data_IF_894006234010
#
_entry.id   IF_894006234010
#
_cell.length_a   1.000
_cell.length_b   1.000
_cell.length_c   1.000
_cell.angle_alpha   90.00
_cell.angle_beta   90.00
_cell.angle_gamma   90.00
#
_symmetry.space_group_name_H-M   'P 1'
#
loop_
_entity.id
_entity.type
_entity.pdbx_description
1 polymer ?
#
# COMPACT_ATOMS: atom_id res chain seq x y z
N UNK A 1 -11.66 -23.61 -3.09
CA UNK A 1 -11.90 -22.47 -2.69
C UNK A 1 -12.96 -22.52 -1.53
N UNK A 2 -12.82 -22.61 -0.49
CA UNK A 2 -13.72 -22.68 0.27
C UNK A 2 -14.13 -21.91 1.35
N UNK A 3 -15.72 -21.11 1.30
CA UNK A 3 -16.40 -20.20 2.58
C UNK A 3 -15.56 -18.71 1.70
N UNK A 4 -16.04 -17.70 2.69
CA UNK A 4 -15.53 -16.49 2.46
C UNK A 4 -14.66 -15.80 2.53
N UNK A 5 -13.80 -16.84 3.03
CA UNK A 5 -11.56 -16.28 3.17
C UNK A 5 -11.00 -17.18 1.48
N UNK A 6 -10.30 -16.49 1.34
CA UNK A 6 -9.37 -17.22 0.33
C UNK A 6 -8.39 -17.88 1.03
N UNK A 7 -8.32 -19.28 0.79
CA UNK A 7 -7.23 -20.03 1.15
C UNK A 7 -6.29 -20.66 -0.18
N UNK A 8 -4.53 -20.61 0.51
CA UNK A 8 -3.97 -21.26 -0.12
C UNK A 8 -4.20 -22.53 -0.18
N UNK A 9 -4.52 -23.29 -1.32
CA UNK A 9 -4.63 -25.03 -1.10
C UNK A 9 -3.87 -26.02 -1.88
N UNK A 10 -2.61 -25.39 -1.87
CA UNK A 10 -1.53 -26.12 -1.95
C UNK A 10 0.03 -25.41 -2.51
N UNK A 11 0.81 -25.86 -2.98
CA UNK A 11 2.37 -25.20 -3.70
C UNK A 11 2.75 -26.73 -4.21
N UNK A 12 3.34 -26.98 -5.59
CA UNK A 12 3.81 -28.06 -5.94
C UNK A 12 5.17 -27.78 -6.62
N UNK A 13 6.46 -28.12 -6.45
CA UNK A 13 7.30 -27.95 -7.15
C UNK A 13 7.63 -29.39 -8.38
N UNK A 14 7.38 -28.65 -9.51
CA UNK A 14 7.37 -29.48 -10.73
C UNK A 14 8.83 -29.23 -11.52
N UNK A 15 9.49 -30.24 -11.80
CA UNK A 15 10.81 -30.19 -12.38
C UNK A 15 10.40 -31.05 -13.54
N UNK A 16 11.88 -30.41 -14.36
CA UNK A 16 11.68 -30.58 -15.73
C UNK A 16 10.11 -30.41 -16.38
N UNK A 17 9.49 -29.56 -15.86
CA UNK A 17 8.46 -28.70 -17.51
C UNK A 17 8.88 -28.32 -18.27
N UNK A 18 8.69 -28.34 -19.76
CA UNK A 18 8.96 -27.44 -20.85
C UNK A 18 8.19 -26.46 -20.65
N UNK A 19 8.96 -25.96 -21.74
CA UNK A 19 9.07 -24.33 -21.61
C UNK A 19 7.37 -23.98 -22.30
N UNK A 20 6.58 -24.48 -22.74
CA UNK A 20 5.13 -24.30 -23.15
C UNK A 20 4.46 -25.52 -22.25
N UNK A 21 3.57 -24.88 -21.30
CA UNK A 21 2.65 -25.85 -20.81
C UNK A 21 1.36 -24.91 -20.67
N UNK A 22 0.55 -26.02 -20.73
CA UNK A 22 -1.02 -25.62 -20.43
C UNK A 22 -1.40 -26.08 -18.94
N UNK A 23 -2.01 -24.56 -18.05
CA UNK A 23 -2.74 -25.05 -17.47
C UNK A 23 -4.14 -24.38 -17.20
N UNK A 24 -5.12 -25.04 -16.30
CA UNK A 24 -6.62 -25.45 -16.65
C UNK A 24 -7.10 -25.29 -15.59
N UNK A 25 -8.16 -25.13 -15.33
CA UNK A 25 -8.96 -25.72 -14.04
C UNK A 25 -9.69 -27.03 -14.45
N UNK A 26 -10.22 -28.23 -13.51
CA UNK A 26 -11.31 -28.92 -13.81
C UNK A 26 -11.92 -29.39 -12.51
N UNK A 27 -13.62 -29.36 -12.94
CA UNK A 27 -13.98 -29.61 -11.81
C UNK A 27 -14.75 -31.42 -11.93
N UNK A 28 -14.80 -31.86 -10.65
CA UNK A 28 -15.10 -33.46 -10.64
C UNK A 28 -16.50 -33.59 -9.41
N UNK A 29 -17.61 -34.11 -10.38
CA UNK A 29 -18.09 -35.08 -9.04
C UNK A 29 -17.84 -36.12 -9.25
N UNK A 30 -17.44 -36.29 -7.61
CA UNK A 30 -17.20 -37.94 -7.27
C UNK A 30 -18.34 -39.08 -7.04
N UNK A 31 -19.40 -38.23 -6.99
CA UNK A 31 -20.82 -39.16 -7.34
C UNK A 31 -21.19 -39.14 -8.79
N UNK A 32 -21.27 -40.06 -9.54
CA UNK A 32 -22.01 -40.02 -10.96
C UNK A 32 -23.86 -39.16 -11.30
N UNK A 33 -24.14 -39.60 -10.01
CA UNK A 33 -25.50 -38.88 -10.16
C UNK A 33 -26.20 -37.45 -9.59
N UNK A 34 -24.65 -36.94 -9.51
CA UNK A 34 -24.82 -35.59 -8.93
C UNK A 34 -23.96 -34.71 -10.36
N UNK A 35 -24.75 -33.16 -10.41
CA UNK A 35 -23.53 -32.71 -11.20
C UNK A 35 -23.28 -31.62 -10.33
N UNK A 36 -22.05 -31.35 -10.70
CA UNK A 36 -21.04 -30.43 -9.78
C UNK A 36 -21.25 -28.75 -10.77
N UNK A 37 -21.60 -27.81 -10.12
CA UNK A 37 -21.49 -26.62 -10.93
C UNK A 37 -20.24 -25.36 -9.87
N UNK A 38 -19.02 -25.37 -10.56
CA UNK A 38 -18.01 -24.16 -9.98
C UNK A 38 -17.85 -22.96 -11.02
N UNK A 39 -18.28 -22.07 -10.35
CA UNK A 39 -17.68 -20.77 -11.16
C UNK A 39 -16.36 -20.05 -10.77
N UNK A 40 -15.69 -20.00 -11.37
CA UNK A 40 -14.06 -19.91 -11.52
C UNK A 40 -14.18 -17.81 -12.06
N UNK A 41 -13.42 -17.08 -11.34
CA UNK A 41 -13.17 -15.94 -12.02
C UNK A 41 -11.69 -15.16 -11.27
N UNK A 42 -11.59 -14.21 -11.88
CA UNK A 42 -10.26 -13.70 -10.87
C UNK A 42 -9.19 -14.35 -11.45
N UNK A 43 -9.05 -15.06 -12.72
CA UNK A 43 -7.71 -16.18 -12.79
C UNK A 43 -6.65 -15.24 -13.51
N UNK A 44 -5.48 -15.75 -12.61
CA UNK A 44 -4.11 -14.78 -13.52
C UNK A 44 -3.21 -15.98 -13.63
N UNK A 45 -1.65 -16.33 -14.31
CA UNK A 45 -1.10 -16.83 -14.33
C UNK A 45 -0.04 -15.63 -14.15
N UNK A 46 1.25 -15.59 -13.65
CA UNK A 46 1.34 -15.24 -13.59
C UNK A 46 3.30 -16.12 -12.99
N UNK A 47 4.37 -15.72 -14.23
CA UNK A 47 5.86 -16.02 -14.07
C UNK A 47 6.96 -15.28 -13.33
N UNK A 48 7.08 -15.65 -11.81
CA UNK A 48 7.96 -14.80 -11.26
C UNK A 48 9.03 -14.36 -11.72
N UNK A 49 9.30 -13.54 -11.63
CA UNK A 49 10.92 -12.58 -11.97
C UNK A 49 11.85 -13.78 -10.85
N UNK A 50 13.73 -13.37 -11.17
CA UNK A 50 14.58 -13.82 -10.25
C UNK A 50 14.30 -13.44 -8.64
N UNK A 51 14.56 -13.91 -7.79
CA UNK A 51 14.26 -12.97 -6.53
C UNK A 51 15.43 -12.27 -6.23
N UNK A 52 16.54 -11.95 -6.63
CA UNK A 52 17.20 -11.38 -6.73
C UNK A 52 16.82 -9.98 -8.15
N UNK A 53 15.75 -9.90 -8.59
CA UNK A 53 15.29 -9.08 -9.52
C UNK A 53 15.07 -7.78 -8.75
N UNK A 54 15.22 -6.53 -9.32
CA UNK A 54 14.98 -5.33 -9.11
C UNK A 54 15.03 -4.73 -9.91
N UNK A 55 13.19 -3.99 -9.81
CA UNK A 55 12.60 -3.22 -10.91
C UNK A 55 13.28 -1.93 -11.07
N UNK A 56 13.74 -1.29 -10.07
CA UNK A 56 14.84 0.02 -9.74
C UNK A 56 16.10 0.38 -10.60
N UNK A 57 16.47 -1.04 -10.74
CA UNK A 57 18.32 -1.19 -11.54
C UNK A 57 17.83 -1.51 -12.70
N UNK A 58 16.35 -2.87 -12.83
CA UNK A 58 16.63 -3.54 -14.14
C UNK A 58 15.50 -3.11 -15.26
N UNK A 59 14.47 -1.79 -14.93
CA UNK A 59 13.18 -1.46 -15.34
C UNK A 59 11.98 -2.37 -14.80
N UNK A 60 11.23 -1.57 -14.67
CA UNK A 60 9.78 -2.69 -14.62
C UNK A 60 9.00 -3.78 -15.86
N UNK A 61 8.72 -4.61 -15.84
CA UNK A 61 8.25 -5.44 -16.69
C UNK A 61 6.89 -5.25 -16.99
N UNK A 62 6.22 -4.46 -15.70
CA UNK A 62 4.79 -3.73 -16.04
C UNK A 62 4.13 -3.45 -14.73
N UNK A 63 2.83 -2.84 -14.79
CA UNK A 63 1.93 -2.78 -13.81
C UNK A 63 0.55 -2.77 -14.23
N UNK A 64 -0.13 -3.17 -13.25
CA UNK A 64 -1.58 -3.37 -13.10
C UNK A 64 -2.26 -2.47 -12.16
N UNK A 65 -2.79 -1.53 -12.51
CA UNK A 65 -3.75 -0.36 -12.12
C UNK A 65 -5.45 -1.27 -11.62
N UNK A 66 -5.62 -1.89 -10.32
CA UNK A 66 -6.54 -2.37 -10.03
C UNK A 66 -7.74 -1.77 -8.94
N UNK A 67 -8.92 -1.99 -8.95
CA UNK A 67 -9.93 -2.19 -8.38
C UNK A 67 -10.40 -3.59 -7.34
N UNK A 68 -10.83 -3.38 -6.05
CA UNK A 68 -11.64 -4.33 -5.99
C UNK A 68 -12.47 -4.06 -4.50
N UNK A 69 -13.84 -5.20 -5.00
CA UNK A 69 -14.97 -4.44 -3.52
C UNK A 69 -14.11 -5.95 -2.67
N UNK A 70 -14.29 -5.16 -1.60
CA UNK A 70 -13.21 -6.14 -0.56
C UNK A 70 -14.13 -7.44 0.08
N UNK A 71 -15.63 -7.10 -0.59
CA UNK A 71 -16.64 -7.57 0.62
C UNK A 71 -17.13 -9.24 -0.66
N UNK A 72 -16.85 -9.06 -1.77
CA UNK A 72 -17.11 -9.98 -2.77
C UNK A 72 -16.28 -10.32 -3.68
N UNK A 73 -14.68 -9.57 -3.26
CA UNK A 73 -13.40 -10.00 -4.27
C UNK A 73 -13.69 -9.81 -5.37
N UNK A 74 -14.86 -8.52 -6.02
CA UNK A 74 -14.77 -8.42 -7.76
C UNK A 74 -13.28 -7.80 -7.55
N UNK A 75 -12.11 -8.02 -8.48
CA UNK A 75 -11.40 -7.57 -9.01
C UNK A 75 -11.81 -6.88 -10.60
N UNK A 76 -10.49 -5.31 -10.56
CA UNK A 76 -11.07 -4.84 -11.94
C UNK A 76 -9.54 -4.29 -12.27
N UNK A 77 -9.52 -4.73 -13.69
CA UNK A 77 -7.96 -3.53 -13.95
C UNK A 77 -8.79 -2.74 -14.65
N UNK A 78 -8.07 -1.81 -14.11
CA UNK A 78 -8.71 -0.18 -14.82
C UNK A 78 -7.85 0.46 -15.61
N UNK A 79 -6.62 0.12 -15.14
CA UNK A 79 -5.10 0.48 -16.40
C UNK A 79 -4.07 -0.46 -16.53
N UNK A 80 -3.29 -1.13 -17.32
CA UNK A 80 -1.80 -1.56 -17.99
C UNK A 80 -1.12 -1.13 -18.29
N UNK A 81 0.11 -1.04 -18.33
CA UNK A 81 1.04 -0.49 -18.67
C UNK A 81 2.66 -1.30 -18.82
N UNK A 82 3.87 -1.10 -19.45
CA UNK A 82 4.95 -1.62 -19.58
C UNK A 82 5.69 -1.04 -18.34
N UNK A 83 5.61 0.56 -18.29
CA UNK A 83 5.94 1.15 -16.94
C UNK A 83 5.61 0.63 -15.53
N UNK A 84 6.45 0.97 -14.87
CA UNK A 84 5.70 0.91 -13.35
C UNK A 84 5.25 2.51 -12.98
N UNK A 85 4.35 1.77 -11.95
CA UNK A 85 3.25 2.89 -11.57
C UNK A 85 3.06 2.50 -9.58
N UNK A 86 2.60 3.16 -9.51
CA UNK A 86 2.85 3.02 -7.57
C UNK A 86 1.42 3.59 -7.37
N UNK A 87 1.17 3.15 -6.12
CA UNK A 87 0.57 3.70 -4.83
C UNK A 87 -1.13 4.64 -5.20
N UNK A 88 -1.72 3.71 -5.64
CA UNK A 88 -2.83 4.75 -5.86
C UNK A 88 -4.04 5.12 -4.63
N UNK A 89 -4.02 6.08 -4.66
CA UNK A 89 -5.55 6.94 -3.85
C UNK A 89 -6.62 6.89 -4.70
N UNK A 90 -7.78 6.45 -3.69
CA UNK A 90 -9.56 7.39 -4.39
C UNK A 90 -9.06 8.97 -4.02
N UNK A 91 -9.32 9.53 -5.70
CA UNK A 91 -9.98 10.84 -5.18
C UNK A 91 -11.43 11.04 -4.28
N UNK A 92 -11.24 12.56 -3.93
CA UNK A 92 -12.78 12.35 -3.00
C UNK A 92 -14.23 12.49 -3.74
N UNK A 93 -14.04 12.50 -5.31
CA UNK A 93 -15.26 12.39 -5.90
C UNK A 93 -16.15 10.84 -6.06
N UNK A 94 -14.37 10.06 -5.82
CA UNK A 94 -14.94 8.69 -5.86
C UNK A 94 -14.82 8.14 -7.41
N UNK A 95 -14.66 9.23 -8.18
CA UNK A 95 -14.69 8.84 -9.62
C UNK A 95 -13.04 8.19 -10.72
N UNK A 96 -12.04 8.96 -10.10
CA UNK A 96 -10.85 9.08 -10.57
C UNK A 96 -9.85 8.25 -9.12
N UNK A 97 -8.61 7.82 -9.61
CA UNK A 97 -7.30 7.40 -8.98
C UNK A 97 -6.28 8.04 -9.15
N UNK A 98 -5.28 8.52 -8.27
CA UNK A 98 -4.23 9.25 -8.28
C UNK A 98 -3.53 8.35 -8.14
N UNK A 99 -2.40 8.44 -9.12
CA UNK A 99 -0.94 7.86 -8.58
C UNK A 99 0.19 7.83 -8.98
N UNK A 100 1.63 7.22 -8.48
CA UNK A 100 2.49 7.82 -9.25
C UNK A 100 3.14 7.16 -10.12
N UNK A 101 4.00 7.75 -11.06
CA UNK A 101 4.59 7.34 -12.47
C UNK A 101 5.69 7.84 -12.63
N UNK A 102 6.85 7.60 -12.52
CA UNK A 102 8.30 8.27 -12.76
C UNK A 102 8.14 9.32 -12.18
N UNK A 103 8.08 9.45 -10.68
CA UNK A 103 8.59 10.62 -10.16
C UNK A 103 7.20 11.55 -10.20
N UNK A 104 6.23 11.34 -11.03
CA UNK A 104 5.25 12.79 -11.22
C UNK A 104 4.01 12.00 -10.75
N UNK A 105 2.58 12.42 -10.65
CA UNK A 105 1.57 12.11 -10.24
C UNK A 105 0.62 11.78 -11.82
N UNK A 106 -0.63 11.03 -11.68
CA UNK A 106 -0.84 10.91 -12.70
C UNK A 106 -2.58 10.59 -12.30
N UNK A 107 -3.79 11.16 -12.79
CA UNK A 107 -5.04 10.79 -12.41
C UNK A 107 -5.90 10.14 -13.68
N UNK A 108 -6.52 9.31 -13.33
CA UNK A 108 -7.54 8.34 -14.21
C UNK A 108 -8.74 7.91 -13.98
N UNK A 109 -9.49 7.70 -14.69
CA UNK A 109 -11.38 7.55 -14.00
C UNK A 109 -10.80 6.13 -13.78
N UNK A 110 -12.18 5.41 -12.43
CA UNK A 110 -12.20 4.39 -12.12
C UNK A 110 -12.75 3.66 -13.07
N UNK A 111 -13.30 4.06 -13.95
CA UNK A 111 -14.03 3.31 -15.31
C UNK A 111 -12.39 2.99 -16.40
N UNK A 112 -11.64 3.40 -16.23
CA UNK A 112 -10.46 2.97 -16.99
C UNK A 112 -10.29 4.49 -18.15
N UNK A 113 -9.38 4.22 -18.88
CA UNK A 113 -9.03 5.69 -20.03
C UNK A 113 -7.69 5.73 -20.02
N UNK A 114 -7.51 7.01 -20.51
CA UNK A 114 -5.67 7.46 -20.45
C UNK A 114 -5.32 8.54 -19.46
N UNK A 115 -4.17 8.09 -18.48
CA UNK A 115 -3.83 9.12 -17.81
C UNK A 115 -3.56 10.23 -17.51
N UNK A 116 -3.89 11.01 -16.93
CA UNK A 116 -3.52 12.27 -17.04
C UNK A 116 -2.81 13.27 -16.33
N UNK A 117 -2.03 13.80 -16.72
CA UNK A 117 -0.90 14.06 -15.41
C UNK A 117 -1.83 15.22 -14.28
N UNK A 118 -1.19 14.94 -13.23
CA UNK A 118 -1.43 15.81 -12.23
C UNK A 118 -0.44 17.13 -11.90
N UNK A 119 -1.01 18.19 -11.82
CA UNK A 119 0.52 19.14 -11.93
C UNK A 119 0.67 19.62 -9.84
N UNK A 120 2.08 19.25 -9.99
CA UNK A 120 2.52 19.15 -8.74
C UNK A 120 3.52 20.20 -8.59
N UNK A 121 3.31 21.23 -9.55
CA UNK A 121 4.46 22.42 -9.42
C UNK A 121 6.17 21.98 -10.43
N UNK A 122 7.14 22.13 -9.65
CA UNK A 122 8.00 21.97 -9.64
C UNK A 122 8.51 20.44 -9.18
N UNK A 123 7.88 19.87 -8.26
CA UNK A 123 8.10 18.53 -7.82
C UNK A 123 7.98 17.55 -8.96
N UNK A 124 8.77 17.00 -9.48
CA UNK A 124 9.23 16.07 -10.37
C UNK A 124 9.93 14.76 -10.19
N UNK A 125 10.27 14.47 -9.08
CA UNK A 125 11.03 13.63 -8.39
C UNK A 125 10.43 13.16 -7.40
N UNK A 126 8.93 12.44 -7.36
CA UNK A 126 8.05 12.22 -6.15
C UNK A 126 8.82 10.60 -6.09
N UNK A 127 8.74 9.96 -4.96
CA UNK A 127 8.38 8.38 -4.46
C UNK A 127 6.33 8.68 -4.32
N UNK A 128 6.49 7.18 -3.61
CA UNK A 128 5.48 6.80 -4.20
C UNK A 128 4.14 7.31 -2.22
N UNK A 129 5.03 7.87 -1.35
CA UNK A 129 4.20 8.31 -0.62
C UNK A 129 3.35 9.74 -0.63
N UNK A 130 2.06 9.63 -1.23
CA UNK A 130 1.09 10.45 -1.52
C UNK A 130 0.10 10.37 -0.73
N UNK A 131 -0.52 11.92 -0.48
CA UNK A 131 -2.15 11.40 -0.32
C UNK A 131 -3.20 12.29 0.21
N UNK A 132 -4.00 12.39 0.01
CA UNK A 132 -5.37 13.24 -0.05
C UNK A 132 -5.61 13.63 1.91
N UNK A 133 -6.13 14.94 1.92
CA UNK A 133 -6.71 15.30 3.61
C UNK A 133 -7.99 14.92 3.53
N UNK A 134 -8.69 14.29 4.58
CA UNK A 134 -9.77 14.36 5.19
C UNK A 134 -10.44 15.10 4.29
N UNK A 135 -10.81 15.95 4.50
CA UNK A 135 -11.77 17.37 3.88
C UNK A 135 -11.08 17.17 2.26
N UNK A 136 -10.76 16.53 1.67
CA UNK A 136 -10.29 15.93 -0.12
C UNK A 136 -9.93 17.59 -0.27
N UNK A 137 -9.46 18.82 -0.10
CA UNK A 137 -9.04 19.78 -0.09
C UNK A 137 -7.30 19.72 -0.60
N UNK A 138 -6.58 18.87 0.43
CA UNK A 138 -5.10 18.95 -0.05
C UNK A 138 -4.47 17.66 -0.46
N UNK A 139 -3.44 17.66 -0.90
CA UNK A 139 -2.40 16.94 -1.05
C UNK A 139 -0.87 16.87 -0.33
N UNK A 140 -0.79 15.40 0.24
CA UNK A 140 0.53 15.82 0.86
C UNK A 140 1.62 14.89 -0.46
N UNK A 141 2.89 15.47 -0.35
CA UNK A 141 3.63 14.55 -1.32
C UNK A 141 5.03 14.36 -0.45
N UNK A 142 5.79 13.26 -1.00
CA UNK A 142 7.07 13.20 -0.98
C UNK A 142 7.87 13.51 -1.65
N UNK A 143 8.68 14.23 -2.08
CA UNK A 143 9.70 15.05 -2.86
C UNK A 143 11.21 14.86 -2.94
N UNK A 144 12.37 14.29 -3.59
CA UNK A 144 13.63 14.12 -3.43
C UNK A 144 13.96 15.00 -3.67
N UNK A 145 14.96 15.98 -3.33
CA UNK A 145 15.99 16.85 -3.38
C UNK A 145 17.31 16.41 -3.21
N UNK A 146 18.11 16.78 -4.89
CA UNK A 146 19.76 16.49 -4.58
C UNK A 146 20.40 17.05 -3.80
N UNK A 147 21.19 15.81 -3.67
CA UNK A 147 22.42 15.93 -2.56
C UNK A 147 22.43 16.43 -1.30
N UNK A 148 21.11 15.88 -1.00
CA UNK A 148 20.57 15.81 0.61
C UNK A 148 21.18 14.09 0.94
N UNK A 149 21.20 13.98 2.20
CA UNK A 149 21.16 12.49 3.03
C UNK A 149 20.09 12.03 2.69
N UNK A 150 19.92 10.82 2.56
CA UNK A 150 18.53 9.77 2.34
C UNK A 150 18.02 9.95 1.25
N UNK A 151 18.64 10.51 0.00
CA UNK A 151 18.08 10.82 -1.20
C UNK A 151 17.26 12.16 -1.03
N UNK A 152 16.93 12.75 0.01
CA UNK A 152 16.49 13.97 0.43
C UNK A 152 14.92 14.01 0.30
N UNK A 153 14.64 13.19 0.75
CA UNK A 153 13.29 12.66 0.92
C UNK A 153 12.20 14.05 1.38
N UNK A 154 11.52 15.04 1.22
CA UNK A 154 10.93 16.11 1.99
C UNK A 154 9.49 16.23 2.23
N UNK A 155 8.64 16.57 3.00
CA UNK A 155 7.45 16.35 2.53
C UNK A 155 7.30 18.16 2.23
N UNK A 156 5.89 18.14 1.16
CA UNK A 156 5.06 19.12 0.56
C UNK A 156 3.67 18.94 0.80
N UNK A 157 2.97 20.10 0.51
CA UNK A 157 1.58 20.32 0.27
C UNK A 157 1.25 21.11 -0.92
N UNK A 158 -0.07 20.95 -1.27
CA UNK A 158 -0.55 21.17 -2.34
C UNK A 158 -2.09 21.33 -2.42
N UNK A 159 -2.46 22.17 -3.14
CA UNK A 159 -4.17 22.08 -3.15
C UNK A 159 -4.65 20.68 -4.04
N UNK A 160 -5.87 19.85 -3.34
CA UNK A 160 -6.15 18.86 -4.19
C UNK A 160 -6.41 19.27 -6.01
N UNK A 161 -6.24 20.45 -6.34
CA UNK A 161 -6.41 20.82 -7.76
C UNK A 161 -4.91 20.98 -8.72
N UNK A 162 -4.42 20.62 -7.71
CA UNK A 162 -2.98 20.85 -8.19
C UNK A 162 -2.27 21.98 -8.39
N UNK A 163 -1.09 22.19 -8.62
CA UNK A 163 -0.04 23.89 -8.48
C UNK A 163 0.56 23.80 -7.40
N UNK A 164 1.68 25.04 -7.29
CA UNK A 164 3.19 25.06 -6.50
C UNK A 164 3.11 24.66 -5.42
N UNK A 165 3.89 23.33 -4.73
CA UNK A 165 3.81 22.74 -3.36
C UNK A 165 4.05 23.31 -2.29
N UNK A 166 4.20 22.94 -1.49
CA UNK A 166 4.32 24.24 -0.03
C UNK A 166 5.28 23.40 0.90
N UNK A 167 6.51 23.26 0.98
CA UNK A 167 6.93 22.56 2.15
C UNK A 167 6.69 22.50 3.51
N UNK A 168 6.73 21.55 4.09
CA UNK A 168 6.35 20.79 5.32
C UNK A 168 7.19 20.76 6.22
N UNK A 169 8.54 19.50 5.91
CA UNK A 169 9.51 19.28 6.55
C UNK A 169 10.69 20.01 5.89
N UNK A 170 12.04 20.52 7.22
CA UNK A 170 12.91 21.19 6.85
C UNK A 170 14.04 19.88 6.54
N UNK A 171 14.05 18.68 7.65
CA UNK A 171 14.96 18.08 7.77
C UNK A 171 14.82 16.65 7.33
N UNK A 172 15.83 15.93 6.55
CA UNK A 172 15.69 14.96 5.44
C UNK A 172 16.04 13.86 6.45
N UNK A 173 16.42 12.21 5.81
CA UNK A 173 14.83 12.20 5.12
C UNK A 173 13.34 11.72 5.64
N UNK A 174 12.33 12.58 5.07
CA UNK A 174 11.07 12.51 5.77
C UNK A 174 10.29 12.20 4.24
N UNK A 175 9.25 10.93 5.23
CA UNK A 175 8.60 10.06 4.22
C UNK A 175 6.67 10.62 4.52
N UNK A 176 5.79 10.84 4.28
CA UNK A 176 4.45 11.11 4.22
C UNK A 176 3.51 9.66 4.39
N UNK A 177 3.19 9.63 5.21
CA UNK A 177 2.17 8.31 5.33
C UNK A 177 0.64 9.00 5.64
N UNK A 178 0.34 9.82 6.34
CA UNK A 178 -0.97 10.40 6.79
C UNK A 178 -1.10 11.59 6.87
N UNK A 179 -2.34 11.97 7.29
CA UNK A 179 -3.31 13.28 7.85
C UNK A 179 -3.78 13.07 8.78
N UNK A 180 -3.78 13.95 10.05
CA UNK A 180 -4.72 13.85 11.05
C UNK A 180 -6.02 14.61 10.70
N UNK A 181 -7.06 14.11 11.23
CA UNK A 181 -8.33 14.38 10.59
C UNK A 181 -8.76 15.66 10.40
N UNK A 182 -8.23 16.50 11.58
CA UNK A 182 -7.74 18.10 11.50
C UNK A 182 -7.35 18.75 10.35
N UNK A 183 -7.11 17.89 9.47
CA UNK A 183 -6.35 18.36 8.37
C UNK A 183 -5.50 19.19 8.47
N UNK A 184 -4.46 19.82 9.63
CA UNK A 184 -3.78 20.75 9.66
C UNK A 184 -2.01 20.07 9.96
N UNK A 185 -2.62 18.52 9.95
CA UNK A 185 -1.61 17.85 10.65
C UNK A 185 -0.93 16.98 9.75
N UNK A 186 0.49 16.38 9.95
CA UNK A 186 0.65 15.05 8.83
C UNK A 186 1.64 14.45 9.99
N UNK A 187 1.06 13.03 9.83
CA UNK A 187 2.08 11.94 9.99
C UNK A 187 3.03 11.48 9.01
N UNK A 188 4.13 10.88 9.48
CA UNK A 188 5.23 10.29 8.59
C UNK A 188 6.25 9.83 9.24
N UNK A 189 7.16 9.17 8.79
CA UNK A 189 8.47 8.20 9.26
C UNK A 189 9.58 9.40 8.60
N UNK A 190 10.65 9.14 9.75
CA UNK A 190 12.37 10.13 9.29
C UNK A 190 13.11 9.17 10.17
N UNK A 191 14.01 9.62 9.68
CA UNK A 191 15.33 9.41 10.29
C UNK A 191 16.06 10.65 11.01
N UNK A 192 16.40 10.53 12.42
CA UNK A 192 17.04 11.80 12.74
C UNK A 192 18.47 11.34 13.19
N UNK A 193 18.38 10.86 14.41
CA UNK A 193 19.66 10.69 15.64
C UNK A 193 19.72 9.27 15.65
N UNK A 194 19.11 8.43 14.83
CA UNK A 194 19.23 6.66 14.84
C UNK A 194 19.32 6.30 13.23
N UNK A 195 19.96 4.96 13.22
CA UNK A 195 19.42 4.33 11.38
C UNK A 195 18.21 3.85 11.58
N UNK A 196 17.38 3.81 12.26
CA UNK A 196 16.06 3.64 12.11
C UNK A 196 15.03 4.50 11.87
N UNK A 197 14.15 4.35 11.33
CA UNK A 197 13.25 4.89 11.04
C UNK A 197 11.64 5.06 12.22
N UNK A 198 11.67 6.09 12.74
CA UNK A 198 11.14 6.91 13.65
C UNK A 198 9.81 7.31 13.28
N UNK A 199 8.31 7.34 13.99
CA UNK A 199 7.07 8.15 13.66
C UNK A 199 7.55 9.73 14.10
N UNK A 200 7.23 10.46 13.34
CA UNK A 200 7.13 12.20 13.63
C UNK A 200 5.96 12.88 13.27
N UNK A 201 5.09 13.39 13.85
CA UNK A 201 4.45 14.82 12.83
C UNK A 201 4.77 16.14 13.47
N UNK A 202 4.21 16.45 11.85
CA UNK A 202 4.32 18.18 12.05
C UNK A 202 3.10 18.61 11.55
N UNK A 203 2.47 20.04 11.76
CA UNK A 203 1.68 20.78 11.55
C UNK A 203 2.08 21.73 10.26
N UNK A 204 1.31 21.55 9.15
CA UNK A 204 1.72 21.88 7.60
C UNK A 204 1.95 23.56 8.14
N UNK A 205 1.22 24.26 8.85
CA UNK A 205 1.72 25.80 8.93
C UNK A 205 2.73 25.97 9.13
N UNK A 206 3.97 25.47 10.21
CA UNK A 206 4.67 25.77 11.08
C UNK A 206 4.95 24.57 12.06
N UNK A 207 6.07 25.26 12.88
CA UNK A 207 5.98 24.49 13.97
C UNK A 207 7.55 23.59 14.35
N UNK A 208 7.62 23.22 15.71
CA UNK A 208 8.74 21.59 15.60
C UNK A 208 8.02 20.91 14.95
N UNK A 209 8.60 19.55 14.69
CA UNK A 209 8.54 18.19 14.30
C UNK A 209 8.29 17.93 15.72
N UNK A 210 7.04 16.40 16.09
CA UNK A 210 7.16 15.64 17.28
C UNK A 210 7.83 14.76 16.78
N UNK A 211 7.99 13.72 17.99
CA UNK A 211 8.94 12.55 17.56
C UNK A 211 7.53 11.57 18.57
N UNK A 212 7.17 10.40 17.87
CA UNK A 212 6.00 9.55 18.08
C UNK A 212 6.89 8.40 18.94
N UNK A 213 7.49 8.19 17.98
CA UNK A 213 8.00 6.67 18.42
C UNK A 213 9.73 7.27 19.28
N UNK A 214 10.24 5.86 19.55
CA UNK A 214 11.59 6.19 19.78
C UNK A 214 12.39 4.82 20.19
N UNK A 215 12.39 4.15 18.59
CA UNK A 215 13.43 3.06 18.50
C UNK A 215 14.44 3.50 18.03
N UNK A 216 15.57 2.28 18.31
CA UNK A 216 17.00 2.59 18.28
C UNK A 216 17.23 1.23 17.33
N UNK A 217 16.53 0.18 17.64
CA UNK A 217 16.92 -0.90 15.96
C UNK A 217 15.92 -1.12 15.23
N UNK A 218 14.79 -1.55 15.77
CA UNK A 218 13.39 -1.78 15.27
C UNK A 218 13.01 -0.77 14.35
N UNK A 219 12.20 -1.10 12.90
CA UNK A 219 12.05 -0.14 12.00
C UNK A 219 10.15 -0.07 12.51
N UNK A 220 10.03 1.41 11.98
CA UNK A 220 8.52 1.67 11.74
C UNK A 220 8.15 2.26 10.46
N UNK A 221 6.88 1.93 9.89
CA UNK A 221 6.58 2.54 8.67
C UNK A 221 5.26 3.04 8.72
N UNK A 222 4.15 3.36 7.82
CA UNK A 222 2.73 3.51 7.44
C UNK A 222 1.98 3.81 7.96
N UNK A 223 2.64 5.48 8.83
CA UNK A 223 1.69 5.84 9.99
C UNK A 223 0.08 6.34 9.63
N UNK A 224 -1.05 5.77 10.20
CA UNK A 224 -1.98 6.07 8.87
C UNK A 224 -3.32 6.49 10.67
N UNK A 225 -3.68 7.91 10.50
CA UNK A 225 -4.94 8.16 11.50
C UNK A 225 -5.83 7.86 11.06
N UNK A 226 -6.62 6.99 11.73
CA UNK A 226 -8.07 6.76 12.37
C UNK A 226 -9.06 7.71 11.79
N UNK A 227 -10.23 7.63 11.30
CA UNK A 227 -11.29 8.62 10.41
C UNK A 227 -11.45 10.07 12.50
N UNK A 228 -11.99 8.94 13.17
CA UNK A 228 -11.85 9.46 14.36
C UNK A 228 -10.54 10.30 15.25
N UNK A 229 -9.55 9.94 14.64
CA UNK A 229 -8.66 10.78 15.43
C UNK A 229 -7.94 9.92 16.52
N UNK A 230 -8.76 9.06 17.17
CA UNK A 230 -8.22 7.99 18.15
C UNK A 230 -7.03 7.37 18.44
N UNK A 231 -7.07 6.78 17.07
CA UNK A 231 -5.67 5.74 17.28
C UNK A 231 -4.51 6.35 15.93
N UNK A 232 -3.28 6.22 15.66
CA UNK A 232 -2.51 6.12 14.51
C UNK A 232 -2.21 4.60 14.54
N UNK A 233 -2.64 4.20 13.16
CA UNK A 233 -2.03 2.52 13.15
C UNK A 233 -0.83 2.61 12.40
N UNK A 234 0.01 1.66 12.35
CA UNK A 234 1.57 1.77 12.21
C UNK A 234 1.79 0.54 11.78
N UNK A 235 3.26 0.15 10.84
CA UNK A 235 3.68 -1.17 11.29
C UNK A 235 5.16 -0.79 11.63
N UNK A 236 5.40 -2.02 12.65
CA UNK A 236 6.83 -2.04 13.27
C UNK A 236 7.54 -3.58 13.38
N UNK A 237 9.23 -3.74 13.20
CA UNK A 237 9.54 -4.80 13.55
C UNK A 237 9.79 -5.27 15.04
N UNK A 238 9.35 -4.73 15.58
CA UNK A 238 10.08 -4.59 17.06
C UNK A 238 10.31 -6.30 17.67
N UNK A 239 9.05 -6.78 17.87
CA UNK A 239 8.79 -7.72 18.22
C UNK A 239 9.81 -9.08 17.20
N UNK A 240 10.54 -8.90 16.29
CA UNK A 240 10.90 -9.68 15.47
C UNK A 240 10.63 -9.84 14.18
N UNK A 241 9.29 -9.76 14.14
CA UNK A 241 8.77 -9.70 12.21
C UNK A 241 7.56 -8.43 12.30
N UNK A 242 8.31 -8.09 11.10
CA UNK A 242 7.27 -6.51 10.80
C UNK A 242 5.89 -6.87 10.96
N UNK A 243 4.81 -6.38 12.00
CA UNK A 243 3.34 -6.30 12.73
C UNK A 243 3.02 -5.29 12.69
N UNK A 244 1.24 -4.99 12.57
CA UNK A 244 0.40 -3.94 12.61
C UNK A 244 0.13 -3.51 13.75
N UNK A 245 0.47 -2.32 14.28
CA UNK A 245 0.62 -1.89 16.00
C UNK A 245 -0.35 -0.89 15.37
N UNK A 246 -1.18 -0.22 16.60
CA UNK A 246 -1.14 1.06 16.89
C UNK A 246 -1.04 1.59 18.23
N UNK A 247 -1.35 3.28 18.27
CA UNK A 247 -1.39 3.67 19.33
C UNK A 247 -2.27 5.38 19.72
N UNK A 248 -1.98 5.64 20.51
CA UNK A 248 -2.67 7.03 20.73
C UNK A 248 -1.97 8.25 19.57
N UNK A 249 -2.63 8.90 19.87
CA UNK A 249 -1.74 10.30 18.83
C UNK A 249 -0.96 10.90 19.39
N UNK A 250 -1.15 11.06 20.46
CA UNK A 250 0.38 11.72 21.22
C UNK A 250 1.73 10.69 21.60
N UNK A 251 1.50 9.22 21.17
CA UNK A 251 2.16 8.21 20.75
C UNK A 251 2.44 7.24 22.21
N UNK A 252 1.40 7.12 23.12
CA UNK A 252 1.08 7.03 24.34
C UNK A 252 0.34 5.23 23.73
N UNK A 253 0.28 4.51 24.65
CA UNK A 253 -0.83 3.11 24.59
C UNK A 253 -0.09 2.36 23.44
N UNK A 254 1.12 1.75 23.16
CA UNK A 254 1.15 1.11 21.77
C UNK A 254 0.96 -0.15 22.03
N UNK A 255 0.34 -0.82 20.97
CA UNK A 255 -0.49 -1.84 20.87
C UNK A 255 -0.13 -2.81 19.85
N UNK A 256 0.54 -4.22 19.71
CA UNK A 256 0.10 -4.83 18.21
C UNK A 256 -1.12 -5.25 18.63
N UNK A 257 -1.27 -5.52 17.33
CA UNK A 257 -2.43 -5.79 16.55
C UNK A 257 -2.54 -7.25 15.60
N UNK A 258 -1.02 -7.60 15.00
CA UNK A 258 -1.25 -8.67 13.74
C UNK A 258 -0.23 -9.50 14.49
N UNK A 259 0.28 -11.08 14.88
CA UNK A 259 0.90 -12.01 15.11
C UNK A 259 1.23 -13.31 13.95
N UNK A 260 1.07 -12.85 13.52
CA UNK A 260 1.42 -14.18 12.44
C UNK A 260 3.14 -14.24 11.66
N UNK A 261 3.24 -15.18 11.33
CA UNK A 261 4.42 -15.19 10.70
C UNK A 261 5.10 -14.44 9.63
N UNK A 262 3.98 -13.74 8.99
CA UNK A 262 4.65 -12.87 7.65
C UNK A 262 4.80 -11.91 8.17
N UNK A 263 5.15 -10.93 7.14
CA UNK A 263 5.35 -9.02 7.14
C UNK A 263 4.41 -8.18 6.74
N UNK A 264 3.63 -8.00 7.90
CA UNK A 264 2.92 -7.38 7.77
C UNK A 264 3.45 -5.72 7.87
N UNK A 265 2.51 -5.36 6.77
CA UNK A 265 2.95 -4.08 5.92
C UNK A 265 1.70 -2.85 5.79
N UNK A 266 1.95 -1.69 6.02
CA UNK A 266 1.06 -0.25 5.65
C UNK A 266 -0.72 -0.58 5.81
N UNK A 267 -0.89 -0.62 7.20
CA UNK A 267 -2.31 -0.43 7.32
C UNK A 267 -2.96 0.41 7.06
N UNK A 268 -3.99 0.50 6.34
CA UNK A 268 -5.04 1.34 5.73
C UNK A 268 -6.42 1.46 6.23
N UNK A 269 -7.06 2.43 6.93
CA UNK A 269 -8.23 2.58 7.73
C UNK A 269 -9.28 2.77 6.66
N UNK A 270 -10.33 1.99 7.03
CA UNK A 270 -11.42 2.19 5.92
C UNK A 270 -11.99 3.88 6.12
N UNK A 271 -12.53 4.71 5.31
CA UNK A 271 -13.27 5.98 5.59
C UNK A 271 -14.37 6.05 6.79
N UNK A 272 -14.96 4.99 6.80
CA UNK A 272 -15.83 4.69 7.81
C UNK A 272 -15.18 3.77 9.27
N UNK A 273 -14.32 3.65 9.41
CA UNK A 273 -13.41 3.62 10.44
C UNK A 273 -13.55 2.28 10.73
N UNK A 274 -14.28 1.23 10.30
CA UNK A 274 -14.69 -0.36 10.57
C UNK A 274 -13.66 -1.71 9.95
N UNK A 275 -12.96 -0.95 9.03
CA UNK A 275 -12.04 -1.89 8.32
C UNK A 275 -10.60 -1.35 8.58
N UNK A 276 -9.34 -2.24 8.09
CA UNK A 276 -8.26 -1.84 7.89
C UNK A 276 -7.69 -3.36 6.69
N UNK A 277 -7.39 -2.67 5.58
CA UNK A 277 -6.58 -3.23 4.99
C UNK A 277 -5.06 -3.42 4.76
N UNK A 278 -4.29 -4.65 4.64
CA UNK A 278 -2.77 -4.01 4.74
C UNK A 278 -2.69 -5.29 3.84
N UNK A 279 -1.14 -5.26 3.58
CA UNK A 279 0.03 -6.19 2.54
C UNK A 279 0.78 -7.12 3.91
N UNK A 280 0.62 -7.98 3.30
CA UNK A 280 1.36 -9.25 3.75
C UNK A 280 2.41 -9.70 3.04
N UNK A 281 3.66 -9.55 3.52
CA UNK A 281 4.50 -10.52 2.58
C UNK A 281 5.00 -12.07 3.32
N UNK A 282 5.28 -13.06 2.39
CA UNK A 282 6.05 -13.85 2.84
C UNK A 282 7.51 -14.47 4.35
N UNK A 283 7.45 -15.11 5.06
CA UNK A 283 8.34 -14.96 6.08
C UNK A 283 9.35 -15.03 5.54
N UNK A 284 9.67 -15.38 4.57
CA UNK A 284 11.20 -15.20 4.04
C UNK A 284 11.66 -13.85 3.62
N UNK A 285 10.65 -13.12 3.73
CA UNK A 285 10.61 -11.67 3.42
C UNK A 285 11.62 -11.41 4.70
N UNK A 286 12.92 -9.93 4.39
CA UNK A 286 13.52 -10.23 5.75
C UNK A 286 12.45 -8.66 6.22
N UNK A 287 12.49 -8.37 7.32
CA UNK A 287 11.29 -8.06 8.74
C UNK A 287 11.34 -6.12 8.49
N UNK A 288 12.63 -5.98 7.49
CA UNK A 288 12.61 -4.38 7.74
C UNK A 288 12.67 -4.26 5.73
N UNK A 289 12.11 -5.03 5.12
CA UNK A 289 12.05 -4.62 3.93
C UNK A 289 10.85 -5.27 3.35
N UNK A 290 10.61 -4.50 2.65
CA UNK A 290 8.92 -4.56 1.45
C UNK A 290 9.10 -4.68 -0.27
N UNK A 291 10.03 -5.37 -0.69
CA UNK A 291 10.74 -5.43 -2.32
C UNK A 291 9.13 -4.87 -3.04
N UNK A 292 9.62 -4.75 -4.68
CA UNK A 292 8.43 -5.22 -5.36
C UNK A 292 8.71 -6.51 -5.85
N UNK A 293 7.61 -6.96 -6.81
CA UNK A 293 7.96 -8.37 -7.40
C UNK A 293 7.91 -9.44 -6.35
N UNK A 294 7.14 -10.03 -5.40
CA UNK A 294 6.79 -10.92 -4.72
C UNK A 294 5.30 -11.09 -4.65
N UNK A 295 5.38 -12.22 -4.47
CA UNK A 295 4.37 -12.84 -3.96
C UNK A 295 3.86 -12.53 -2.13
N UNK A 296 2.74 -11.75 -2.69
CA UNK A 296 1.94 -10.98 -1.46
C UNK A 296 0.55 -11.28 -1.22
N UNK A 297 0.10 -11.07 0.36
CA UNK A 297 -1.26 -11.61 0.39
C UNK A 297 -1.98 -10.12 1.13
N UNK A 298 -3.07 -9.85 0.29
CA UNK A 298 -3.91 -8.47 0.86
C UNK A 298 -4.75 -8.96 1.74
N UNK A 299 -4.90 -8.40 3.13
CA UNK A 299 -5.64 -8.99 4.20
C UNK A 299 -6.33 -7.76 4.91
N UNK A 300 -7.44 -8.17 4.97
CA UNK A 300 -8.64 -7.45 5.48
C UNK A 300 -8.80 -7.71 6.91
N UNK A 301 -9.30 -7.26 7.90
CA UNK A 301 -9.74 -7.12 9.49
C UNK A 301 -10.30 -5.90 9.98
N UNK A 302 -11.40 -6.52 10.85
CA UNK A 302 -12.11 -5.50 11.55
C UNK A 302 -11.62 -4.16 12.65
N UNK A 303 -11.19 -3.47 12.22
CA UNK A 303 -10.65 -1.70 13.07
C UNK A 303 -11.01 -2.59 14.32
N UNK A 304 -12.13 -2.99 14.53
CA UNK A 304 -11.85 -3.41 16.48
C UNK A 304 -10.83 -4.73 17.05
N UNK A 305 -10.49 -4.73 15.72
CA UNK A 305 -9.44 -6.41 16.06
C UNK A 305 -10.20 -7.83 15.89
N UNK A 306 -9.40 -8.95 15.97
CA UNK A 306 -10.14 -10.01 15.01
C UNK A 306 -9.35 -10.65 14.20
N UNK A 307 -10.08 -11.71 13.39
CA UNK A 307 -8.87 -12.60 13.07
C UNK A 307 -8.45 -12.20 11.09
N UNK A 308 -7.60 -11.67 10.80
CA UNK A 308 -7.56 -11.63 8.94
C UNK A 308 -7.99 -12.45 8.75
N UNK A 309 -8.62 -11.96 7.37
CA UNK A 309 -8.70 -12.47 5.92
C UNK A 309 -7.98 -12.17 4.74
N UNK A 310 -7.99 -13.15 4.52
CA UNK A 310 -6.75 -12.80 3.12
C UNK A 310 -8.18 -12.49 1.90
N UNK A 311 -7.50 -11.38 1.10
CA UNK A 311 -8.89 -10.82 0.16
C UNK A 311 -8.09 -10.73 -0.72
N UNK A 312 -6.85 -10.72 -1.42
CA UNK A 312 -6.33 -11.19 -2.53
C UNK A 312 -4.81 -11.72 -2.19
N UNK A 313 -4.25 -12.54 -2.97
CA UNK A 313 -3.19 -13.56 -3.66
C UNK A 313 -2.85 -12.20 -4.80
N UNK A 314 -1.51 -11.67 -4.42
CA UNK A 314 -0.63 -10.67 -6.21
C UNK A 314 0.65 -10.89 -6.03
N UNK A 315 1.35 -10.51 -7.54
CA UNK A 315 2.26 -10.60 -7.34
C UNK A 315 2.84 -9.01 -7.40
N UNK A 316 3.19 -8.66 -6.38
CA UNK A 316 3.52 -6.78 -6.20
C UNK A 316 4.69 -6.97 -4.95
N UNK A 317 4.22 -6.03 -3.98
CA UNK A 317 5.05 -5.52 -3.04
C UNK A 317 5.08 -4.25 -2.51
N UNK A 318 5.94 -3.55 -2.70
CA UNK A 318 6.39 -1.87 -2.77
C UNK A 318 5.75 -1.20 -4.21
N UNK A 319 5.09 0.26 -3.65
CA UNK A 319 4.16 0.57 -4.39
C UNK A 319 2.64 -0.30 -4.73
N UNK A 320 2.25 -1.26 -4.15
CA UNK A 320 1.10 -1.96 -4.21
C UNK A 320 0.10 -1.04 -3.42
N UNK A 321 0.21 -1.09 -2.62
CA UNK A 321 -1.00 -0.59 -1.25
C UNK A 321 0.44 0.99 -0.27
N UNK A 322 1.19 1.18 -0.36
CA UNK A 322 1.77 1.92 -0.04
C UNK A 322 0.84 3.37 1.36
N UNK A 323 0.28 3.92 0.22
CA UNK A 323 -0.98 5.08 0.61
C UNK A 323 -2.19 4.81 1.09
N UNK A 324 -2.90 5.49 1.88
CA UNK A 324 -4.73 5.30 1.74
C UNK A 324 -5.08 4.80 0.71
N UNK A 325 -5.70 3.74 0.16
CA UNK A 325 -6.16 3.30 -0.96
C UNK A 325 -7.73 2.92 -1.20
N UNK A 326 -8.60 3.33 -0.41
CA UNK A 326 -9.91 2.78 0.17
C UNK A 326 -10.81 3.98 -0.86
N UNK A 327 -11.93 3.44 -0.73
CA UNK A 327 -12.63 4.15 -1.70
C UNK A 327 -13.90 5.43 -0.86
N UNK A 328 -14.52 6.26 -1.09
CA UNK A 328 -14.97 7.22 -0.39
C UNK A 328 -16.03 6.24 0.45
N UNK A 329 -16.97 5.09 0.18
CA UNK A 329 -17.75 4.42 0.24
C UNK A 329 -17.34 3.58 1.22
N UNK A 330 -15.92 3.28 1.44
CA UNK A 330 -15.68 2.13 1.88
C UNK A 330 -15.93 0.65 1.80
N UNK A 331 -16.00 0.26 0.58
CA UNK A 331 -16.29 -1.09 -0.17
C UNK A 331 -15.41 -1.78 -0.99
N UNK A 332 -14.21 -0.30 -1.55
CA UNK A 332 -13.35 -0.69 -2.23
C UNK A 332 -12.59 0.03 -2.40
N UNK A 333 -10.96 -0.92 -2.60
CA UNK A 333 -9.65 -0.27 -2.40
C UNK A 333 -9.14 -0.34 -4.01
N UNK A 334 -8.18 0.49 -3.89
CA UNK A 334 -7.31 0.59 -5.02
C UNK A 334 -6.05 -0.28 -5.16
N UNK A 335 -4.87 -0.78 -6.05
CA UNK A 335 -3.78 -1.09 -6.08
C UNK A 335 -3.13 -1.42 -7.06
N UNK A 336 -1.94 -1.85 -6.52
CA UNK A 336 -1.22 -2.42 -8.06
C UNK A 336 -1.17 -3.78 -7.94
N UNK A 337 -0.48 -4.26 -9.22
CA UNK A 337 0.02 -5.64 -9.35
C UNK A 337 0.64 -5.25 -9.84
N UNK A 338 2.33 -6.79 -10.03
CA UNK A 338 2.96 -6.74 -11.36
C UNK A 338 2.62 -7.81 -12.30
N UNK A 339 2.66 -7.98 -13.35
CA UNK A 339 2.60 -9.14 -14.09
C UNK A 339 3.69 -9.52 -14.15
N UNK A 340 4.14 -10.88 -14.04
CA UNK A 340 5.18 -12.00 -14.54
C UNK A 340 5.84 -11.68 -16.00
N UNK A 341 6.85 -12.17 -16.31
CA UNK A 341 7.11 -12.46 -17.46
C UNK A 341 6.32 -13.02 -18.61
#
# INVERSE_FOLDING_TARGET
YWGESLQEVGSHEMKNMPDDVLAGFFICSHNPDVVEEAKIWNVRIDQPVAESYNPYEQGFLGSRLETMNVFDGKRKVIYEAKQGFEAPNWMPDGDRLLFNSGGKLYTIPVNGGEPVSFNTGFADRLNNDHGISFDGKKLAISHHLEGLPGGGSTIYVLPITGGEPRQVTERTPSYWHGWAPNNKEVVYVAQRDTSVYNIYRKNIDGGQEEQLTFNKRAHVDGPEYTPDGKYIYYNSSITGTMQIWRMKPDGSAQEQITWDENQDWFPHISPDGKWIVYLSFQPEVEANDHPAYKRVEMKLMPASGGVPRVIAYLYGGQGTINVPSWSPDSKHISFMSNPGR
#
